data_IF_427705794481
#
_entry.id   IF_427705794481
#
_cell.length_a   1.000
_cell.length_b   1.000
_cell.length_c   1.000
_cell.angle_alpha   90.00
_cell.angle_beta   90.00
_cell.angle_gamma   90.00
#
_symmetry.space_group_name_H-M   'P 1'
#
loop_
_entity.id
_entity.type
_entity.pdbx_description
1 polymer ?
#
# COMPACT_ATOMS: atom_id res chain seq x y z
N UNK A 1 65.84 -65.49 -38.43
CA UNK A 1 66.00 -64.61 -37.18
C UNK A 1 65.68 -63.01 -37.39
N UNK A 2 65.77 -62.40 -38.33
CA UNK A 2 65.14 -61.03 -38.77
C UNK A 2 63.42 -60.67 -38.75
N UNK A 3 62.82 -61.57 -38.60
CA UNK A 3 61.20 -61.80 -38.86
C UNK A 3 60.72 -62.00 -37.13
N UNK A 4 61.61 -62.34 -36.01
CA UNK A 4 61.05 -62.17 -34.79
C UNK A 4 61.41 -61.03 -33.70
N UNK A 5 62.04 -59.69 -34.70
CA UNK A 5 62.11 -58.77 -33.82
C UNK A 5 60.80 -57.84 -33.88
N UNK A 6 60.06 -58.27 -35.23
CA UNK A 6 58.97 -56.88 -35.70
C UNK A 6 58.06 -57.24 -34.88
N UNK A 7 57.70 -58.27 -34.31
CA UNK A 7 56.18 -59.10 -33.32
C UNK A 7 56.30 -58.34 -32.60
N UNK A 8 57.65 -58.19 -31.39
CA UNK A 8 57.73 -57.40 -30.09
C UNK A 8 57.37 -56.05 -30.40
N UNK A 9 57.70 -55.91 -31.19
CA UNK A 9 57.51 -54.41 -31.40
C UNK A 9 55.75 -53.94 -31.52
N UNK A 10 55.01 -54.74 -32.47
CA UNK A 10 53.75 -54.30 -32.63
C UNK A 10 53.20 -54.92 -31.15
N UNK A 11 53.33 -55.72 -30.75
CA UNK A 11 52.47 -56.02 -29.46
C UNK A 11 52.56 -55.02 -28.04
N UNK A 12 54.02 -54.12 -27.91
CA UNK A 12 54.14 -53.49 -27.16
C UNK A 12 53.68 -51.98 -27.47
N UNK A 13 53.31 -51.55 -29.14
CA UNK A 13 52.24 -50.75 -29.16
C UNK A 13 50.72 -51.24 -29.17
N UNK A 14 50.40 -52.06 -28.97
CA UNK A 14 49.22 -52.47 -29.06
C UNK A 14 48.59 -52.12 -27.30
N UNK A 15 49.38 -52.39 -26.75
CA UNK A 15 49.69 -52.49 -25.21
C UNK A 15 49.51 -51.24 -24.79
N UNK A 16 50.49 -50.31 -25.17
CA UNK A 16 50.94 -48.89 -25.07
C UNK A 16 49.17 -47.86 -25.75
N UNK A 17 48.75 -48.79 -26.52
CA UNK A 17 47.25 -47.95 -27.07
C UNK A 17 46.12 -47.83 -25.92
N UNK A 18 46.42 -49.55 -25.51
CA UNK A 18 44.89 -50.31 -25.13
C UNK A 18 44.81 -49.01 -23.35
N UNK A 19 46.65 -49.03 -22.89
CA UNK A 19 46.31 -48.53 -21.49
C UNK A 19 46.19 -47.12 -21.63
N UNK A 20 46.53 -46.36 -22.72
CA UNK A 20 45.93 -44.52 -23.17
C UNK A 20 44.37 -45.05 -23.30
N UNK A 21 44.08 -45.69 -24.17
CA UNK A 21 42.44 -46.03 -24.13
C UNK A 21 41.96 -46.16 -22.79
N UNK A 22 42.38 -46.75 -21.84
CA UNK A 22 41.88 -47.23 -20.62
C UNK A 22 42.11 -45.88 -19.66
N UNK A 23 43.16 -45.66 -19.49
CA UNK A 23 43.22 -44.04 -18.72
C UNK A 23 42.50 -43.20 -19.20
N UNK A 24 41.75 -42.82 -20.46
CA UNK A 24 41.32 -41.78 -20.76
C UNK A 24 39.44 -42.07 -20.56
N UNK A 25 39.41 -43.59 -20.49
CA UNK A 25 37.88 -44.44 -19.88
C UNK A 25 37.88 -43.96 -18.67
N UNK A 26 38.76 -44.28 -17.63
CA UNK A 26 38.46 -43.73 -16.38
C UNK A 26 39.17 -41.96 -16.22
N UNK A 27 39.29 -41.37 -16.66
CA UNK A 27 39.15 -40.42 -16.76
C UNK A 27 37.88 -39.46 -17.29
N UNK A 28 37.14 -40.07 -18.21
CA UNK A 28 35.85 -39.42 -18.44
C UNK A 28 34.82 -39.98 -17.35
N UNK A 29 35.18 -41.10 -16.78
CA UNK A 29 34.06 -42.16 -15.85
C UNK A 29 33.99 -40.79 -13.90
N UNK A 30 35.44 -40.31 -13.85
CA UNK A 30 35.37 -39.19 -12.77
C UNK A 30 35.29 -37.96 -13.13
N UNK A 31 35.12 -37.39 -14.15
CA UNK A 31 34.42 -36.30 -14.83
C UNK A 31 32.81 -36.36 -14.87
N UNK A 32 32.73 -37.40 -14.75
CA UNK A 32 31.23 -37.81 -14.66
C UNK A 32 30.55 -38.17 -13.57
N UNK A 33 31.35 -38.95 -12.70
CA UNK A 33 30.95 -38.50 -11.28
C UNK A 33 30.97 -37.38 -10.27
N UNK A 34 32.17 -36.79 -10.93
CA UNK A 34 32.01 -34.98 -10.52
C UNK A 34 31.12 -33.95 -10.52
N UNK A 35 30.46 -34.14 -11.49
CA UNK A 35 29.32 -33.46 -12.60
C UNK A 35 28.38 -33.74 -11.94
N UNK A 36 27.98 -35.53 -11.29
CA UNK A 36 27.14 -35.63 -11.26
C UNK A 36 26.86 -35.20 -8.82
N UNK A 37 27.96 -34.63 -8.60
CA UNK A 37 28.27 -34.58 -7.09
C UNK A 37 28.08 -32.98 -7.43
N UNK A 38 28.45 -32.02 -8.42
CA UNK A 38 27.80 -30.75 -8.33
C UNK A 38 26.50 -30.14 -8.87
N UNK A 39 25.76 -31.19 -9.44
CA UNK A 39 24.32 -31.27 -9.51
C UNK A 39 23.58 -31.45 -8.81
N UNK A 40 24.17 -32.71 -7.47
CA UNK A 40 23.32 -32.52 -6.38
C UNK A 40 23.72 -31.86 -5.48
N UNK A 41 24.48 -31.10 -5.33
CA UNK A 41 25.06 -30.08 -4.45
C UNK A 41 24.03 -29.01 -5.30
N UNK A 42 24.08 -28.85 -5.94
CA UNK A 42 23.38 -27.39 -6.49
C UNK A 42 21.62 -27.67 -6.48
N UNK A 43 21.20 -28.86 -6.56
CA UNK A 43 19.64 -29.23 -6.21
C UNK A 43 19.53 -29.10 -4.78
N UNK A 44 20.54 -29.82 -3.71
CA UNK A 44 20.48 -29.43 -2.52
C UNK A 44 19.89 -28.37 -2.00
N UNK A 45 21.20 -26.97 -2.46
CA UNK A 45 21.36 -25.70 -2.09
C UNK A 45 19.64 -24.92 -2.29
N UNK A 46 19.74 -25.35 -3.81
CA UNK A 46 18.28 -25.00 -4.47
C UNK A 46 16.99 -25.00 -3.25
N UNK A 47 16.89 -26.39 -2.56
CA UNK A 47 15.87 -26.28 -2.02
C UNK A 47 15.86 -25.83 -1.22
N UNK A 48 16.93 -25.72 -0.43
CA UNK A 48 17.21 -25.25 1.03
C UNK A 48 16.41 -23.44 1.25
N UNK A 49 16.98 -22.85 -0.07
CA UNK A 49 16.42 -21.49 -0.58
C UNK A 49 15.07 -21.48 -0.63
N UNK A 50 14.28 -22.13 -1.41
CA UNK A 50 13.15 -22.40 -1.80
C UNK A 50 11.96 -22.78 -0.59
N UNK A 51 12.58 -23.75 0.87
CA UNK A 51 12.31 -23.86 1.79
C UNK A 51 12.07 -22.79 3.01
N UNK A 52 13.56 -22.26 3.39
CA UNK A 52 13.23 -20.73 3.23
C UNK A 52 12.43 -19.84 2.85
N UNK A 53 12.21 -19.53 1.60
CA UNK A 53 10.95 -18.67 1.04
C UNK A 53 9.42 -18.81 1.24
N UNK A 54 9.54 -20.22 1.38
CA UNK A 54 8.21 -20.85 1.31
C UNK A 54 7.65 -20.44 2.80
N UNK A 55 8.57 -20.63 4.17
CA UNK A 55 9.09 -20.10 5.11
C UNK A 55 8.34 -18.53 5.73
N UNK A 56 8.91 -17.73 4.41
CA UNK A 56 8.92 -15.98 4.55
C UNK A 56 7.70 -15.93 4.21
N UNK A 57 7.21 -16.87 3.09
CA UNK A 57 6.23 -16.14 2.27
C UNK A 57 4.48 -16.57 3.44
N UNK A 58 4.88 -18.16 4.41
CA UNK A 58 3.96 -18.19 5.20
C UNK A 58 4.04 -17.08 6.37
N UNK A 59 5.27 -16.32 6.85
CA UNK A 59 5.08 -15.79 7.90
C UNK A 59 4.28 -14.73 7.23
N UNK A 60 4.14 -13.52 5.56
CA UNK A 60 3.89 -12.39 5.54
C UNK A 60 2.28 -12.95 5.53
N UNK A 61 1.85 -14.24 5.28
CA UNK A 61 0.15 -14.75 5.07
C UNK A 61 -0.26 -14.68 6.46
N UNK A 62 0.41 -15.27 7.34
CA UNK A 62 0.02 -14.78 8.16
C UNK A 62 -0.62 -13.41 9.39
N UNK A 63 0.56 -12.90 9.08
CA UNK A 63 0.39 -11.53 9.50
C UNK A 63 -0.43 -10.57 8.32
N UNK A 64 -0.86 -10.90 7.25
CA UNK A 64 -2.05 -10.20 6.25
C UNK A 64 -3.42 -10.55 7.15
N UNK A 65 -3.16 -12.09 7.25
CA UNK A 65 -4.58 -12.70 8.03
C UNK A 65 -4.80 -12.25 9.07
N UNK A 66 -4.03 -12.18 10.05
CA UNK A 66 -3.98 -11.04 11.35
C UNK A 66 -4.66 -9.89 10.86
N UNK A 67 -4.10 -8.64 10.22
CA UNK A 67 -4.68 -7.60 9.58
C UNK A 67 -5.94 -7.22 9.45
N UNK A 68 -6.42 -8.22 8.06
CA UNK A 68 -7.84 -8.52 7.91
C UNK A 68 -8.75 -8.86 8.55
N UNK A 69 -8.33 -9.59 9.85
CA UNK A 69 -9.15 -9.48 11.08
C UNK A 69 -9.14 -8.93 11.99
N UNK A 70 -8.15 -8.17 12.11
CA UNK A 70 -8.11 -6.92 12.75
C UNK A 70 -9.10 -5.71 11.94
N UNK A 71 -9.50 -5.42 10.68
CA UNK A 71 -9.89 -4.63 9.91
C UNK A 71 -11.31 -5.02 9.93
N UNK A 72 -11.55 -6.29 9.78
CA UNK A 72 -13.41 -6.40 9.93
C UNK A 72 -13.76 -6.61 11.20
N UNK A 73 -13.27 -6.72 12.60
CA UNK A 73 -13.48 -6.40 13.64
C UNK A 73 -13.63 -5.18 13.84
N UNK A 74 -12.90 -4.05 13.30
CA UNK A 74 -13.27 -2.79 13.28
C UNK A 74 -14.50 -2.15 12.24
N UNK A 75 -14.31 -3.03 10.74
CA UNK A 75 -15.81 -2.66 10.68
C UNK A 75 -17.06 -2.96 11.15
N UNK A 76 -16.78 -4.20 12.04
CA UNK A 76 -18.06 -4.69 12.70
C UNK A 76 -18.87 -3.50 13.75
N UNK A 77 -17.44 -3.08 14.49
CA UNK A 77 -18.06 -1.90 15.47
C UNK A 77 -18.41 -0.72 14.88
N UNK A 78 -18.23 -0.64 13.24
CA UNK A 78 -18.58 0.67 12.76
C UNK A 78 -20.11 0.21 12.13
N UNK A 79 -20.03 -0.97 11.80
CA UNK A 79 -21.61 -1.39 11.17
C UNK A 79 -22.38 -1.77 12.99
N UNK A 80 -22.00 -1.86 13.81
CA UNK A 80 -23.13 -1.55 14.94
C UNK A 80 -23.24 -0.32 15.34
N UNK A 81 -21.95 0.75 14.51
CA UNK A 81 -22.37 2.17 15.12
C UNK A 81 -23.58 2.29 14.24
N UNK A 82 -23.73 2.10 12.90
CA UNK A 82 -24.38 2.58 11.94
C UNK A 82 -25.96 2.60 12.26
N UNK A 83 -26.48 3.72 12.19
CA UNK A 83 -28.37 3.47 12.55
C UNK A 83 -28.85 2.72 11.03
N UNK A 84 -29.13 1.80 11.10
CA UNK A 84 -30.23 0.81 10.37
C UNK A 84 -30.98 2.02 9.76
N UNK A 85 -31.35 2.44 8.58
CA UNK A 85 -32.81 3.12 7.62
C UNK A 85 -32.61 4.02 7.39
N UNK A 86 -31.80 4.92 7.36
CA UNK A 86 -31.16 6.29 7.03
C UNK A 86 -30.92 6.14 5.51
N UNK A 87 -31.73 5.67 4.30
CA UNK A 87 -31.50 5.99 2.64
C UNK A 87 -31.89 7.36 3.02
N UNK A 88 -31.18 8.27 2.57
CA UNK A 88 -30.95 9.46 1.88
C UNK A 88 -31.42 9.27 0.74
N UNK A 89 -32.19 9.73 -0.09
CA UNK A 89 -32.12 9.60 -1.67
C UNK A 89 -30.86 10.73 -1.95
N UNK A 90 -29.88 9.86 -2.78
CA UNK A 90 -29.02 10.46 -3.79
C UNK A 90 -29.84 11.23 -4.83
N UNK A 91 -30.43 12.34 -5.14
CA UNK A 91 -30.00 12.50 -6.78
C UNK A 91 -30.32 11.87 -7.20
N UNK A 92 -31.02 11.47 -8.74
CA UNK A 92 -31.63 11.28 -9.71
C UNK A 92 -30.47 11.05 -10.88
N UNK A 93 -29.09 11.04 -10.36
CA UNK A 93 -28.28 10.25 -11.40
C UNK A 93 -27.42 9.60 -10.46
N UNK A 94 -27.82 8.09 -10.73
CA UNK A 94 -26.66 7.25 -10.54
C UNK A 94 -25.65 6.97 -9.23
N UNK A 95 -26.04 6.39 -8.52
CA UNK A 95 -25.48 5.20 -8.01
C UNK A 95 -23.92 5.60 -7.28
N UNK A 96 -23.77 6.68 -6.21
CA UNK A 96 -22.36 6.57 -5.21
C UNK A 96 -23.20 6.64 -3.55
N UNK A 97 -23.69 5.30 -3.53
CA UNK A 97 -23.72 4.32 -2.18
C UNK A 97 -22.40 5.46 -1.12
N UNK A 98 -22.42 6.91 -0.96
CA UNK A 98 -21.19 7.24 0.20
C UNK A 98 -22.36 6.79 1.46
N UNK A 99 -21.53 6.53 2.17
CA UNK A 99 -21.81 5.73 3.28
C UNK A 99 -21.74 6.65 4.52
N UNK A 100 -22.59 8.18 4.37
CA UNK A 100 -22.42 8.99 5.37
C UNK A 100 -22.71 8.40 6.52
N UNK A 101 -21.33 8.57 7.32
CA UNK A 101 -20.75 8.88 8.69
C UNK A 101 -21.81 9.44 9.19
N UNK A 102 -23.20 9.93 9.64
CA UNK A 102 -24.02 10.11 10.31
C UNK A 102 -23.25 11.35 11.13
N UNK A 103 -22.67 12.21 10.91
CA UNK A 103 -22.33 13.46 12.49
C UNK A 103 -23.03 13.90 13.10
N UNK A 104 -23.32 13.52 14.37
CA UNK A 104 -24.85 14.19 14.75
C UNK A 104 -25.18 15.24 14.08
N UNK A 105 -26.37 15.83 14.01
CA UNK A 105 -26.28 16.64 13.28
C UNK A 105 -26.83 18.08 14.48
N UNK A 106 -25.76 18.46 14.29
CA UNK A 106 -25.47 19.88 15.44
C UNK A 106 -26.86 20.16 15.73
N UNK A 107 -26.79 20.30 17.35
CA UNK A 107 -28.02 20.94 17.85
C UNK A 107 -28.44 22.23 16.80
N UNK A 108 -29.39 22.96 16.89
CA UNK A 108 -29.55 24.11 16.45
C UNK A 108 -30.07 25.03 17.56
N UNK A 109 -29.13 26.00 17.79
CA UNK A 109 -29.20 27.12 18.62
C UNK A 109 -30.15 27.51 18.59
N UNK A 110 -31.39 27.92 19.39
CA UNK A 110 -32.36 29.09 19.57
C UNK A 110 -32.13 30.21 19.19
N UNK A 111 -33.06 30.85 19.37
CA UNK A 111 -32.79 32.27 19.09
C UNK A 111 -32.10 32.94 20.00
N UNK A 112 -32.70 32.69 21.38
CA UNK A 112 -32.33 33.03 22.79
C UNK A 112 -31.08 32.50 23.51
N UNK A 113 -30.71 31.66 22.87
CA UNK A 113 -29.55 30.82 23.33
C UNK A 113 -28.03 31.47 22.26
N UNK A 114 -28.75 31.71 21.07
CA UNK A 114 -27.22 32.88 20.70
C UNK A 114 -27.01 34.19 21.12
N UNK A 115 -26.01 34.31 22.42
CA UNK A 115 -25.43 35.10 23.09
C UNK A 115 -24.87 36.61 21.37
N UNK A 116 -25.41 37.41 21.07
CA UNK A 116 -25.55 38.35 20.42
C UNK A 116 -24.31 39.64 20.55
N UNK A 117 -23.10 39.06 20.75
CA UNK A 117 -21.87 39.99 21.01
C UNK A 117 -21.46 41.09 20.13
N UNK A 118 -22.05 40.95 18.63
CA UNK A 118 -21.53 41.56 17.64
C UNK A 118 -22.31 42.44 16.99
N UNK A 119 -22.39 44.32 17.73
CA UNK A 119 -23.03 44.75 16.94
C UNK A 119 -22.71 45.54 15.87
N UNK A 120 -23.74 46.15 15.35
CA UNK A 120 -23.48 46.73 13.94
C UNK A 120 -22.95 48.19 14.40
N UNK A 121 -21.76 48.73 13.65
CA UNK A 121 -20.93 50.04 14.09
C UNK A 121 -21.63 51.32 13.03
N UNK A 122 -22.35 50.99 11.81
CA UNK A 122 -22.69 51.99 11.05
C UNK A 122 -24.06 52.93 12.06
N UNK A 123 -23.94 54.39 11.68
CA UNK A 123 -24.34 55.15 12.67
C UNK A 123 -25.75 55.11 12.64
N UNK A 124 -26.10 54.44 11.62
CA UNK A 124 -28.20 54.38 12.28
C UNK A 124 -28.48 52.65 12.02
N UNK A 125 -27.38 51.38 12.43
CA UNK A 125 -27.99 50.49 12.83
C UNK A 125 -27.47 50.09 13.77
N UNK A 126 -28.78 49.31 15.05
CA UNK A 126 -28.74 48.65 15.83
C UNK A 126 -28.77 47.38 16.17
N UNK A 127 -28.68 46.53 14.91
CA UNK A 127 -28.46 45.20 14.62
C UNK A 127 -27.93 44.37 15.57
N UNK A 128 -27.62 43.41 16.29
CA UNK A 128 -26.79 42.65 17.12
C UNK A 128 -26.50 41.48 16.55
N UNK A 129 -25.97 40.42 16.02
CA UNK A 129 -25.39 39.27 15.53
C UNK A 129 -24.71 38.54 16.90
N UNK A 130 -24.67 36.81 16.49
CA UNK A 130 -24.30 36.22 17.05
C UNK A 130 -22.84 35.64 16.92
N UNK A 131 -22.46 35.73 16.00
CA UNK A 131 -21.02 35.78 15.21
C UNK A 131 -20.40 36.84 14.15
N UNK A 132 -19.15 36.88 14.11
CA UNK A 132 -18.61 38.13 13.21
C UNK A 132 -19.16 37.71 11.51
N UNK A 133 -19.23 36.49 11.34
CA UNK A 133 -19.54 35.70 10.02
C UNK A 133 -21.13 36.56 9.42
N UNK A 134 -22.19 36.25 10.51
CA UNK A 134 -23.08 36.96 10.12
C UNK A 134 -23.71 38.52 10.64
N UNK A 135 -22.22 39.17 11.28
CA UNK A 135 -22.03 40.58 11.32
C UNK A 135 -21.76 41.25 9.54
N UNK A 136 -20.52 40.73 9.45
CA UNK A 136 -19.92 40.95 8.17
C UNK A 136 -20.98 40.65 6.84
N UNK A 137 -21.74 39.65 6.36
CA UNK A 137 -22.74 39.60 5.84
C UNK A 137 -23.92 40.37 6.05
N UNK A 138 -24.26 40.76 6.86
CA UNK A 138 -25.01 41.87 7.34
C UNK A 138 -24.68 43.37 6.86
N UNK A 139 -23.95 43.57 7.09
CA UNK A 139 -22.69 45.07 6.80
C UNK A 139 -22.46 45.23 4.85
N UNK A 140 -21.99 43.72 4.58
CA UNK A 140 -22.54 43.71 3.17
C UNK A 140 -23.48 44.18 2.16
N UNK A 141 -25.14 43.28 2.77
CA UNK A 141 -25.80 43.37 2.26
C UNK A 141 -26.98 44.75 2.66
N UNK A 142 -26.77 45.13 3.69
CA UNK A 142 -27.13 46.84 4.59
C UNK A 142 -26.57 47.65 4.21
N UNK A 143 -25.35 47.66 4.34
CA UNK A 143 -24.42 48.87 4.29
C UNK A 143 -23.24 48.58 3.64
N UNK A 144 -23.49 49.03 1.98
CA UNK A 144 -22.57 48.66 0.97
C UNK A 144 -21.43 49.79 1.11
N UNK A 145 -22.01 50.43 1.34
CA UNK A 145 -21.09 51.78 1.48
C UNK A 145 -19.81 52.05 2.51
N UNK A 146 -20.61 51.35 3.90
CA UNK A 146 -19.78 51.46 5.09
C UNK A 146 -18.87 50.04 4.68
N UNK A 147 -19.20 48.91 3.64
CA UNK A 147 -18.15 48.19 3.36
C UNK A 147 -17.04 48.07 2.80
N UNK A 148 -17.26 49.25 1.86
CA UNK A 148 -16.45 49.60 0.85
C UNK A 148 -15.40 50.46 1.53
N UNK A 149 -15.49 51.43 2.79
CA UNK A 149 -14.97 52.03 3.93
C UNK A 149 -13.84 51.04 4.41
N UNK A 150 -14.42 49.97 4.61
CA UNK A 150 -13.77 48.68 5.99
C UNK A 150 -12.71 48.30 5.03
N UNK A 151 -12.81 47.41 3.73
CA UNK A 151 -12.56 47.30 2.55
C UNK A 151 -10.88 48.34 2.49
N UNK A 152 -11.52 49.28 1.91
CA UNK A 152 -10.43 50.15 1.78
C UNK A 152 -9.05 51.18 2.99
N UNK A 153 -9.93 50.36 4.14
CA UNK A 153 -8.92 51.04 5.17
C UNK A 153 -8.12 49.58 6.22
N UNK A 154 -8.25 49.00 4.80
CA UNK A 154 -7.40 47.45 5.24
C UNK A 154 -7.56 46.66 6.45
N UNK A 155 -9.07 47.08 7.22
CA UNK A 155 -9.31 46.61 8.98
C UNK A 155 -9.91 44.86 8.74
N UNK A 156 -10.12 44.73 7.22
CA UNK A 156 -10.48 43.53 7.28
C UNK A 156 -9.03 42.39 6.42
N UNK A 157 -9.15 41.48 7.56
CA UNK A 157 -7.88 40.49 7.03
C UNK A 157 -8.88 39.16 5.68
N UNK A 158 -7.99 39.30 4.37
CA UNK A 158 -8.61 38.43 3.31
C UNK A 158 -8.62 37.31 4.04
N UNK A 159 -9.86 36.75 4.00
CA UNK A 159 -9.72 35.11 4.32
C UNK A 159 -9.53 33.85 2.87
#
# INVERSE_FOLDING_TARGET
LSSEMDSQGKEKGIKALNDVVLAHDEAALAVMQADSCLLYQKQYYATILLAQRIKEEMLQKFELEKMIEKMNSEKKRYESMAIPGILVPTDKHGKHLVRVMAKPKRHRRTKSEIQRKYKCRSGHCSKSYGSEGSLNQHIKLKHPEYWNEIINSGKVRKL
#
